data_IF_803447942552
#
_entry.id   IF_803447942552
#
_cell.length_a   1.000
_cell.length_b   1.000
_cell.length_c   1.000
_cell.angle_alpha   90.00
_cell.angle_beta   90.00
_cell.angle_gamma   90.00
#
_symmetry.space_group_name_H-M   'P 1'
#
loop_
_entity.id
_entity.type
_entity.pdbx_description
1 polymer ?
#
# COMPACT_ATOMS: atom_id res chain seq x y z
N UNK A 1 8.72 5.77 -18.66
CA UNK A 1 7.75 5.92 -17.92
C UNK A 1 6.40 5.31 -17.28
N UNK A 2 6.08 4.70 -18.34
CA UNK A 2 4.40 3.77 -18.03
C UNK A 2 4.69 2.84 -16.93
N UNK A 3 5.89 2.20 -17.40
CA UNK A 3 6.11 0.79 -16.21
C UNK A 3 6.87 1.38 -14.87
N UNK A 4 7.01 2.80 -15.10
CA UNK A 4 7.74 2.87 -13.35
C UNK A 4 6.41 3.58 -12.88
N UNK A 5 5.99 4.44 -13.46
CA UNK A 5 4.13 5.06 -12.72
C UNK A 5 3.40 3.60 -12.41
N UNK A 6 2.82 3.14 -13.56
CA UNK A 6 2.27 2.08 -13.42
C UNK A 6 2.12 1.00 -12.29
N UNK A 7 3.52 0.30 -11.61
CA UNK A 7 3.79 -0.12 -11.11
C UNK A 7 3.55 0.44 -9.57
N UNK A 8 4.40 1.40 -9.19
CA UNK A 8 4.19 2.48 -8.05
C UNK A 8 2.98 2.93 -7.95
N UNK A 9 2.23 3.44 -8.42
CA UNK A 9 0.94 3.93 -8.38
C UNK A 9 -0.02 2.27 -7.95
N UNK A 10 -0.10 1.03 -8.83
CA UNK A 10 -0.97 0.18 -8.49
C UNK A 10 -0.42 -0.38 -7.13
N UNK A 11 0.97 -0.62 -6.53
CA UNK A 11 1.21 -0.81 -5.58
C UNK A 11 0.91 -0.24 -4.24
N UNK A 12 1.02 1.07 -4.09
CA UNK A 12 0.93 2.20 -3.54
C UNK A 12 -0.57 2.23 -3.11
N UNK A 13 -1.46 2.17 -4.45
CA UNK A 13 -3.19 2.00 -3.91
C UNK A 13 -3.18 0.47 -3.41
N UNK A 14 -2.79 -0.25 -3.42
CA UNK A 14 -2.97 -2.03 -2.37
C UNK A 14 -2.75 -1.49 -1.35
N UNK A 15 -1.25 -0.97 -1.15
CA UNK A 15 -1.07 -0.73 0.21
C UNK A 15 -1.80 -0.04 0.86
N UNK A 16 -2.33 1.07 0.46
CA UNK A 16 -3.48 1.81 0.94
C UNK A 16 -4.23 1.39 1.26
N UNK A 17 -5.30 0.29 1.07
CA UNK A 17 -6.38 -0.28 0.69
C UNK A 17 -6.30 -1.36 1.92
N UNK A 18 -5.02 -2.02 2.21
CA UNK A 18 -4.67 -2.84 3.29
C UNK A 18 -4.41 -2.31 4.45
N UNK A 19 -3.83 -1.16 4.44
CA UNK A 19 -4.04 -0.05 5.80
C UNK A 19 -5.28 0.40 6.56
N UNK A 20 -5.57 0.79 5.50
CA UNK A 20 -7.08 1.24 5.80
C UNK A 20 -7.92 0.27 6.18
N UNK A 21 -7.84 -0.57 5.82
CA UNK A 21 -8.54 -2.17 6.62
C UNK A 21 -7.87 -2.95 7.74
N UNK A 22 -6.74 -2.72 8.16
CA UNK A 22 -6.29 -3.08 9.18
C UNK A 22 -6.30 -2.40 10.50
N UNK A 23 -7.35 -0.90 9.93
CA UNK A 23 -7.85 -0.24 11.06
C UNK A 23 -7.03 0.19 12.46
N UNK A 24 -5.68 0.46 12.24
CA UNK A 24 -4.89 0.98 13.05
C UNK A 24 -3.93 -0.67 13.86
N UNK A 25 -3.51 -1.47 12.86
CA UNK A 25 -3.07 -2.34 13.42
C UNK A 25 -1.71 -2.22 12.44
N UNK A 26 -0.75 -2.58 12.48
CA UNK A 26 0.63 -2.37 12.05
C UNK A 26 0.53 -3.17 10.97
N UNK A 27 0.90 -2.99 9.95
CA UNK A 27 1.12 -3.80 8.46
C UNK A 27 3.30 -3.60 8.36
N UNK A 28 3.44 -5.08 8.24
CA UNK A 28 4.71 -5.12 7.29
C UNK A 28 4.53 -5.90 6.34
N UNK A 29 5.33 -5.57 5.15
CA UNK A 29 5.84 -5.65 3.95
C UNK A 29 6.63 -7.33 3.85
N UNK A 30 6.30 -8.34 3.89
CA UNK A 30 6.72 -9.49 3.42
C UNK A 30 6.86 -10.14 2.15
N UNK A 31 6.43 -9.43 1.20
CA UNK A 31 6.45 -9.69 -0.17
C UNK A 31 7.48 -10.26 -1.22
N UNK A 32 8.48 -10.03 -0.73
CA UNK A 32 9.70 -10.15 -1.52
C UNK A 32 10.03 -11.36 -2.22
N UNK A 33 9.52 -12.03 -1.72
CA UNK A 33 9.61 -13.50 -1.89
C UNK A 33 8.95 -14.18 -3.42
N UNK A 34 8.12 -13.81 -3.30
CA UNK A 34 7.01 -13.71 -4.70
C UNK A 34 6.70 -12.22 -5.26
N UNK A 35 7.24 -11.48 -5.01
CA UNK A 35 7.84 -10.34 -5.98
C UNK A 35 7.82 -10.55 -7.40
N UNK A 36 7.33 -10.26 -8.47
CA UNK A 36 7.77 -10.34 -9.95
C UNK A 36 8.82 -9.39 -10.50
N UNK A 37 9.99 -9.96 -10.20
CA UNK A 37 11.37 -9.37 -10.60
C UNK A 37 11.90 -8.63 -9.11
N UNK A 38 13.19 -8.39 -8.95
CA UNK A 38 13.64 -7.29 -7.93
C UNK A 38 13.24 -6.10 -7.69
N UNK A 39 13.59 -5.76 -8.81
CA UNK A 39 12.98 -4.17 -8.62
C UNK A 39 11.17 -4.02 -8.34
N UNK A 40 10.12 -4.97 -8.69
CA UNK A 40 9.08 -5.21 -7.89
C UNK A 40 8.91 -5.04 -6.72
N UNK A 41 9.80 -6.01 -6.06
CA UNK A 41 10.15 -6.46 -4.48
C UNK A 41 10.55 -4.72 -3.79
N UNK A 42 11.37 -4.02 -4.56
CA UNK A 42 11.86 -2.84 -3.62
C UNK A 42 10.65 -1.65 -3.93
N UNK A 43 10.29 -1.73 -5.26
CA UNK A 43 9.13 -0.49 -5.38
C UNK A 43 7.82 -1.21 -4.34
N UNK A 44 7.44 -2.68 -4.33
CA UNK A 44 6.41 -3.14 -3.20
C UNK A 44 6.88 -1.57 -1.82
N UNK A 45 8.54 -2.82 -1.22
CA UNK A 45 9.03 -2.14 0.08
C UNK A 45 8.31 -0.67 0.31
N UNK A 46 9.12 -0.34 -0.47
CA UNK A 46 8.78 1.40 -0.98
C UNK A 46 7.61 2.04 -0.67
N UNK A 47 6.22 1.49 -1.60
CA UNK A 47 4.96 2.00 -1.89
C UNK A 47 4.28 1.52 -0.29
N UNK A 48 5.13 0.52 0.17
CA UNK A 48 3.61 0.09 1.23
C UNK A 48 4.29 1.08 2.57
N UNK A 49 5.69 1.25 2.25
CA UNK A 49 6.26 2.38 3.48
C UNK A 49 5.30 3.70 3.30
N UNK A 50 5.38 3.93 2.02
CA UNK A 50 5.16 5.50 1.83
C UNK A 50 3.32 5.80 2.08
N UNK A 51 2.63 4.59 2.09
CA UNK A 51 0.91 4.10 2.37
C UNK A 51 0.65 4.05 4.00
N UNK A 52 2.07 3.73 4.51
CA UNK A 52 1.74 3.48 6.18
C UNK A 52 2.18 2.16 6.47
N UNK A 53 2.82 1.65 5.94
CA UNK A 53 3.35 0.30 6.47
C UNK A 53 4.54 0.27 7.04
N UNK A 54 4.86 -0.31 8.68
CA UNK A 54 6.20 0.23 9.49
C UNK A 54 7.35 -0.18 8.78
N UNK A 55 7.26 -1.29 8.45
CA UNK A 55 8.48 -1.78 7.74
C UNK A 55 8.50 -2.67 6.53
N UNK A 56 9.48 -3.19 5.56
CA UNK A 56 9.87 -4.35 5.11
C UNK A 56 10.80 -5.28 5.68
N UNK A 57 10.44 -6.49 5.05
CA UNK A 57 11.72 -7.52 5.24
C UNK A 57 12.76 -7.42 3.87
N UNK A 58 12.36 -6.85 3.11
CA UNK A 58 13.81 -6.57 2.03
C UNK A 58 14.56 -5.52 2.67
N UNK A 59 16.22 -6.40 3.18
CA UNK A 59 17.06 -5.73 3.31
C UNK A 59 17.48 -4.49 2.17
N UNK A 60 17.28 -5.23 1.52
CA UNK A 60 17.66 -3.90 0.21
C UNK A 60 16.94 -2.99 -0.20
N UNK A 61 15.94 -2.55 0.46
CA UNK A 61 15.03 -1.70 0.41
C UNK A 61 15.59 -0.80 1.68
N UNK A 62 15.76 -1.40 2.96
CA UNK A 62 16.50 -1.07 4.26
C UNK A 62 17.25 0.06 3.51
N UNK A 63 18.07 -0.32 3.17
CA UNK A 63 19.47 0.11 2.79
C UNK A 63 19.58 1.22 1.37
N UNK A 64 18.63 1.45 0.62
CA UNK A 64 18.72 1.98 -0.47
C UNK A 64 17.76 3.21 -0.02
N UNK A 65 16.27 3.08 0.48
CA UNK A 65 15.86 3.77 1.54
C UNK A 65 15.45 4.10 2.35
N UNK A 66 16.30 3.62 3.52
CA UNK A 66 16.20 3.95 4.70
C UNK A 66 14.67 3.05 5.65
N UNK A 67 14.29 2.80 4.96
CA UNK A 67 12.52 2.30 5.52
C UNK A 67 13.07 0.86 6.82
N UNK A 68 12.55 1.11 7.88
CA UNK A 68 13.04 0.62 8.91
C UNK A 68 12.64 -0.95 8.58
N UNK A 69 13.26 -2.26 8.87
CA UNK A 69 13.61 -3.74 8.90
C UNK A 69 12.87 -4.41 9.68
N UNK A 70 12.05 -5.45 8.99
CA UNK A 70 11.00 -5.87 10.07
C UNK A 70 11.63 -7.56 9.66
N UNK A 71 11.89 -8.35 10.81
CA UNK A 71 12.04 -10.16 10.27
C UNK A 71 12.16 -10.52 11.97
N UNK A 72 11.30 -11.85 11.61
CA UNK A 72 11.32 -13.03 12.88
C UNK A 72 12.23 -14.07 12.42
N UNK A 73 11.67 -14.58 13.40
CA UNK A 73 12.34 -16.37 12.79
C UNK A 73 11.39 -17.09 11.51
N UNK A 74 11.69 -17.92 10.51
CA UNK A 74 10.80 -19.19 9.60
C UNK A 74 11.27 -20.65 10.43
N UNK A 75 9.94 -21.02 9.73
CA UNK A 75 9.67 -22.34 9.97
C UNK A 75 10.86 -23.39 9.53
N UNK A 76 11.77 -22.96 8.72
CA UNK A 76 12.93 -23.77 8.62
C UNK A 76 13.77 -23.65 9.89
N UNK A 77 14.12 -22.55 10.55
CA UNK A 77 15.27 -22.29 11.61
C UNK A 77 14.08 -23.28 12.52
N UNK A 78 13.17 -23.31 13.45
CA UNK A 78 12.64 -24.28 14.21
C UNK A 78 12.98 -25.45 13.87
N UNK A 79 12.63 -26.08 13.07
CA UNK A 79 12.91 -27.68 12.27
C UNK A 79 13.77 -27.99 12.09
N UNK A 80 15.24 -27.16 12.55
CA UNK A 80 16.53 -27.02 12.39
C UNK A 80 17.02 -27.94 13.58
N UNK A 81 16.02 -27.51 14.63
CA UNK A 81 16.38 -28.05 16.12
C UNK A 81 15.42 -29.46 16.52
N UNK A 82 15.96 -29.97 17.61
CA UNK A 82 15.54 -31.19 17.77
C UNK A 82 14.11 -31.15 18.51
N UNK A 83 14.37 -29.60 19.18
CA UNK A 83 12.95 -29.64 19.99
C UNK A 83 12.87 -27.84 19.57
N UNK A 84 11.27 -27.32 19.64
CA UNK A 84 11.11 -26.33 19.45
C UNK A 84 11.48 -25.54 20.23
N UNK A 85 11.18 -25.70 22.04
CA UNK A 85 12.15 -24.64 22.83
C UNK A 85 13.51 -24.93 22.85
N UNK A 86 14.40 -25.64 22.26
CA UNK A 86 15.13 -25.18 22.04
C UNK A 86 16.12 -23.76 20.96
N UNK A 87 15.21 -24.16 20.13
CA UNK A 87 14.77 -22.90 18.79
C UNK A 87 14.82 -21.89 19.50
N UNK A 88 13.56 -21.84 20.45
CA UNK A 88 13.05 -20.22 20.69
C UNK A 88 14.59 -19.76 21.51
N UNK A 89 14.69 -20.65 22.56
CA UNK A 89 15.91 -19.82 23.62
C UNK A 89 17.14 -19.68 22.68
N UNK A 90 17.43 -20.51 21.76
CA UNK A 90 18.68 -20.36 20.79
C UNK A 90 18.40 -18.31 20.51
N UNK A 91 17.25 -18.47 20.26
CA UNK A 91 16.60 -16.76 18.80
C UNK A 91 16.97 -15.80 19.98
N UNK A 92 16.27 -16.22 21.15
CA UNK A 92 16.21 -15.04 22.00
C UNK A 92 17.10 -14.79 22.69
N UNK A 93 18.45 -15.88 22.81
CA UNK A 93 19.82 -15.34 23.26
C UNK A 93 20.38 -14.10 22.16
N UNK A 94 20.21 -14.41 20.73
CA UNK A 94 20.50 -13.93 19.79
C UNK A 94 20.04 -12.44 19.47
N UNK A 95 18.91 -12.53 19.36
CA UNK A 95 18.12 -11.14 19.59
C UNK A 95 17.67 -10.85 20.63
N UNK A 96 17.87 -10.70 21.99
CA UNK A 96 17.54 -10.51 22.72
C UNK A 96 16.43 -9.61 23.08
N UNK A 97 17.04 -7.99 22.46
CA UNK A 97 16.30 -6.94 22.49
C UNK A 97 14.51 -6.91 21.17
N UNK A 98 14.46 -7.68 20.42
CA UNK A 98 14.10 -7.88 19.25
C UNK A 98 13.11 -9.54 19.25
N UNK A 99 13.29 -10.05 20.21
CA UNK A 99 13.00 -11.39 20.09
C UNK A 99 11.23 -11.63 19.47
N UNK A 100 10.89 -12.45 18.63
CA UNK A 100 9.92 -12.69 17.72
C UNK A 100 9.60 -13.60 17.49
N UNK A 101 8.76 -14.65 18.39
CA UNK A 101 9.24 -16.34 17.90
C UNK A 101 7.40 -16.76 17.00
N UNK A 102 7.86 -17.68 16.41
CA UNK A 102 7.46 -18.42 15.30
C UNK A 102 6.46 -19.35 16.22
N UNK A 103 5.25 -19.57 16.57
CA UNK A 103 4.64 -20.63 17.57
C UNK A 103 3.56 -21.73 16.70
N UNK A 104 3.16 -21.74 15.96
CA UNK A 104 2.65 -22.58 15.11
C UNK A 104 3.23 -23.75 13.94
N UNK A 105 4.64 -23.90 14.54
CA UNK A 105 4.99 -25.41 13.68
C UNK A 105 4.87 -26.37 13.97
N UNK A 106 4.08 -26.83 15.32
CA UNK A 106 3.74 -28.10 15.33
C UNK A 106 2.17 -27.74 16.02
N UNK A 107 2.07 -26.95 17.06
CA UNK A 107 0.81 -26.25 17.68
C UNK A 107 0.58 -25.44 18.19
N UNK A 108 -0.18 -24.39 17.99
CA UNK A 108 0.51 -22.91 18.39
C UNK A 108 0.00 -22.70 19.55
N UNK A 109 -0.98 -23.18 20.50
CA UNK A 109 -1.48 -22.92 21.50
C UNK A 109 -0.30 -23.97 22.78
N UNK A 110 0.26 -24.96 22.51
CA UNK A 110 1.47 -25.50 23.02
C UNK A 110 3.00 -24.48 22.77
N UNK A 111 2.87 -24.01 21.49
CA UNK A 111 4.58 -22.81 21.37
C UNK A 111 4.01 -21.34 21.68
N UNK A 112 2.61 -21.20 21.68
CA UNK A 112 2.97 -20.15 22.74
C UNK A 112 2.49 -20.28 24.26
N UNK A 113 2.35 -21.23 25.23
CA UNK A 113 3.26 -21.74 26.36
C UNK A 113 4.80 -21.86 26.33
N UNK A 114 5.02 -22.58 25.34
CA UNK A 114 6.80 -22.70 25.23
C UNK A 114 6.99 -21.45 25.24
N UNK A 115 6.24 -19.80 24.25
CA UNK A 115 7.01 -18.55 24.10
C UNK A 115 7.16 -17.80 25.86
N UNK A 116 5.64 -18.49 26.27
CA UNK A 116 5.70 -17.73 27.98
C UNK A 116 6.70 -18.25 28.85
N UNK A 117 7.20 -19.55 28.84
CA UNK A 117 8.61 -19.80 29.75
C UNK A 117 9.73 -18.87 29.07
N UNK A 118 10.01 -18.59 27.65
CA UNK A 118 10.79 -18.02 27.45
C UNK A 118 10.73 -16.33 27.47
N UNK A 119 9.38 -15.68 27.35
CA UNK A 119 9.41 -14.52 28.01
C UNK A 119 9.70 -14.40 29.10
N UNK A 120 9.58 -15.23 30.28
CA UNK A 120 9.70 -15.49 31.46
C UNK A 120 11.66 -15.36 31.88
N UNK A 121 11.92 -15.98 31.32
CA UNK A 121 13.49 -16.09 31.17
C UNK A 121 14.10 -14.75 31.08
N UNK A 122 13.71 -14.47 29.21
CA UNK A 122 14.21 -13.26 28.88
C UNK A 122 13.76 -11.79 30.32
N UNK A 123 12.49 -11.68 30.96
CA UNK A 123 11.98 -10.78 32.15
C UNK A 123 12.95 -11.11 32.79
N UNK A 124 13.86 -12.31 33.45
CA UNK A 124 14.34 -12.83 34.42
C UNK A 124 16.01 -11.89 34.06
N UNK A 125 15.89 -11.78 32.78
CA UNK A 125 17.89 -11.14 32.38
C UNK A 125 17.26 -9.38 32.08
N UNK A 126 15.85 -8.92 32.03
CA UNK A 126 15.98 -7.88 32.02
C UNK A 126 15.70 -6.81 30.66
N UNK A 127 15.47 -8.33 29.62
CA UNK A 127 14.79 -8.09 28.46
C UNK A 127 13.38 -8.55 28.40
N UNK A 128 12.46 -8.73 27.05
CA UNK A 128 11.02 -9.04 26.93
C UNK A 128 11.17 -9.32 26.07
N UNK A 129 10.32 -10.35 25.56
CA UNK A 129 9.55 -10.97 24.63
C UNK A 129 8.42 -9.70 23.22
N UNK A 130 8.70 -9.52 22.70
CA UNK A 130 8.29 -8.50 21.43
C UNK A 130 6.54 -9.00 21.03
N UNK A 131 6.93 -10.13 20.51
CA UNK A 131 5.64 -10.62 19.77
C UNK A 131 5.95 -12.27 20.02
N UNK A 132 4.83 -12.71 19.54
CA UNK A 132 4.74 -14.25 18.66
C UNK A 132 4.02 -13.77 17.43
N UNK A 133 4.48 -14.76 16.71
CA UNK A 133 3.24 -14.65 14.88
C UNK A 133 3.35 -15.81 14.83
N UNK A 134 1.89 -15.94 14.31
CA UNK A 134 0.56 -17.01 13.69
C UNK A 134 0.68 -16.82 12.25
N UNK A 135 1.12 -18.38 11.29
CA UNK A 135 1.23 -18.06 10.09
C UNK A 135 0.13 -18.87 9.75
N UNK A 136 -0.28 -19.50 10.18
CA UNK A 136 -1.32 -20.70 9.66
C UNK A 136 -2.54 -20.77 10.73
N UNK A 137 -3.93 -21.43 10.30
CA UNK A 137 -4.60 -22.26 11.20
C UNK A 137 -5.88 -20.81 11.19
N UNK A 138 -6.92 -20.75 12.04
CA UNK A 138 -7.69 -20.52 12.32
C UNK A 138 -7.46 -19.16 13.19
N UNK A 139 -6.62 -18.32 12.28
CA UNK A 139 -5.87 -16.67 12.94
C UNK A 139 -6.78 -15.78 13.85
N UNK A 140 -8.22 -16.07 13.95
CA UNK A 140 -9.44 -15.12 14.35
C UNK A 140 -9.14 -16.12 15.75
N UNK A 141 -9.65 -17.23 15.82
CA UNK A 141 -9.86 -18.05 17.03
C UNK A 141 -8.30 -18.40 18.05
N UNK A 142 -7.34 -18.56 16.87
CA UNK A 142 -6.12 -18.64 17.64
C UNK A 142 -5.66 -17.18 18.24
N UNK A 143 -5.70 -16.13 17.90
CA UNK A 143 -5.16 -14.97 18.11
C UNK A 143 -5.89 -14.27 19.71
N UNK A 144 -7.25 -14.59 19.59
CA UNK A 144 -7.50 -14.57 21.25
C UNK A 144 -7.56 -15.45 22.02
N UNK A 145 -7.45 -16.76 21.57
CA UNK A 145 -6.67 -17.55 22.63
C UNK A 145 -5.16 -17.21 23.30
N UNK A 146 -4.06 -16.73 22.38
CA UNK A 146 -2.90 -16.91 22.51
C UNK A 146 -2.94 -15.29 23.12
N UNK A 147 -3.88 -14.44 22.42
CA UNK A 147 -4.25 -13.57 23.56
C UNK A 147 -4.38 -13.51 25.45
N UNK A 148 -5.49 -14.55 25.35
CA UNK A 148 -5.63 -14.87 26.56
C UNK A 148 -5.30 -15.47 27.90
N UNK A 149 -3.64 -16.56 27.02
CA UNK A 149 -2.89 -17.10 27.24
C UNK A 149 -2.08 -15.94 28.11
N UNK A 150 -1.72 -14.97 27.13
CA UNK A 150 -0.72 -13.99 27.43
C UNK A 150 -1.25 -13.10 28.83
N UNK A 151 -2.03 -12.66 28.86
CA UNK A 151 -2.92 -11.80 29.41
C UNK A 151 -3.12 -12.90 30.81
N UNK A 152 -3.62 -14.30 31.17
CA UNK A 152 -3.79 -14.73 31.98
C UNK A 152 -1.84 -15.19 32.97
N UNK A 153 -1.26 -15.22 31.68
CA UNK A 153 0.09 -15.07 32.41
C UNK A 153 1.09 -14.14 32.82
N UNK A 154 0.08 -13.05 32.58
CA UNK A 154 0.90 -11.83 33.09
C UNK A 154 1.60 -11.17 32.28
N UNK A 155 1.26 -11.63 30.83
CA UNK A 155 2.44 -10.54 29.79
C UNK A 155 1.51 -10.15 28.65
N UNK A 156 0.61 -9.32 29.19
CA UNK A 156 -0.32 -8.73 28.33
C UNK A 156 0.26 -7.55 27.14
N UNK A 157 1.47 -7.29 27.54
CA UNK A 157 2.16 -6.50 26.53
C UNK A 157 3.13 -6.98 25.07
N UNK A 158 2.95 -8.38 25.01
CA UNK A 158 3.33 -9.50 24.14
C UNK A 158 2.60 -9.33 23.10
N UNK A 159 2.67 -8.51 22.15
CA UNK A 159 2.31 -8.59 20.85
C UNK A 159 2.11 -9.80 20.08
N UNK A 160 1.07 -9.93 19.42
CA UNK A 160 1.05 -10.58 18.26
C UNK A 160 0.90 -10.40 16.65
N UNK A 161 1.66 -10.88 16.17
CA UNK A 161 1.45 -10.60 14.60
C UNK A 161 0.82 -12.11 14.21
N UNK A 162 0.10 -11.69 13.03
CA UNK A 162 -0.45 -12.59 12.24
C UNK A 162 -0.16 -12.47 10.09
N UNK A 163 0.25 -13.79 9.83
CA UNK A 163 0.55 -13.97 8.37
C UNK A 163 -0.13 -14.71 7.99
N UNK A 164 -0.34 -15.07 6.45
CA UNK A 164 -0.54 -16.17 5.53
C UNK A 164 -1.17 -15.53 4.71
N UNK A 165 -1.17 -15.20 3.35
CA UNK A 165 -2.12 -14.55 2.45
C UNK A 165 -2.92 -13.56 2.55
N UNK A 166 -2.56 -12.88 3.74
CA UNK A 166 -3.76 -11.29 3.70
C UNK A 166 -3.54 -10.26 2.55
N UNK A 167 -4.97 -10.00 2.65
CA UNK A 167 -5.13 -8.72 1.91
C UNK A 167 -5.82 -7.84 2.69
N UNK A 168 -6.25 -6.89 2.00
CA UNK A 168 -7.64 -6.16 2.88
C UNK A 168 -8.78 -6.44 3.01
N UNK A 169 -9.08 -7.24 2.15
CA UNK A 169 -10.45 -8.37 2.47
C UNK A 169 -10.16 -9.11 4.07
N UNK A 170 -9.19 -10.16 3.77
CA UNK A 170 -8.92 -11.12 5.05
C UNK A 170 -8.70 -10.62 6.35
N UNK A 171 -8.19 -9.03 5.91
CA UNK A 171 -7.68 -8.55 7.46
C UNK A 171 -9.29 -7.70 7.57
N UNK A 172 -9.99 -7.31 6.67
CA UNK A 172 -11.39 -7.13 7.56
C UNK A 172 -12.06 -7.94 7.76
N UNK A 173 -11.60 -9.17 7.53
CA UNK A 173 -12.95 -10.35 7.52
C UNK A 173 -12.08 -10.74 9.46
N UNK A 174 -10.91 -11.08 9.71
CA UNK A 174 -10.28 -11.30 10.64
C UNK A 174 -10.60 -10.37 11.93
N UNK A 175 -10.86 -9.12 11.37
CA UNK A 175 -10.99 -8.17 12.75
C UNK A 175 -12.60 -8.06 12.81
N UNK A 176 -13.42 -8.48 12.11
CA UNK A 176 -14.92 -8.94 12.11
C UNK A 176 -15.24 -9.56 12.65
N UNK A 177 -14.44 -10.92 12.98
CA UNK A 177 -14.50 -11.93 13.89
C UNK A 177 -13.91 -12.19 14.53
N UNK A 178 -13.49 -10.50 15.45
CA UNK A 178 -12.83 -10.13 16.29
C UNK A 178 -11.20 -10.73 17.17
N UNK A 179 -10.46 -11.02 15.81
CA UNK A 179 -9.30 -11.12 15.91
C UNK A 179 -8.33 -10.12 16.67
N UNK A 180 -7.66 -10.89 17.60
CA UNK A 180 -6.87 -9.82 18.60
C UNK A 180 -4.93 -9.78 18.58
N UNK A 181 -4.83 -9.48 16.74
CA UNK A 181 -3.61 -9.18 16.97
C UNK A 181 -3.15 -7.68 16.31
N UNK A 182 -1.73 -7.20 16.81
CA UNK A 182 -1.50 -5.81 16.29
C UNK A 182 -0.84 -5.61 15.43
N UNK A 183 -0.45 -6.56 14.76
CA UNK A 183 0.29 -6.59 13.70
C UNK A 183 -0.04 -7.61 12.59
N UNK A 184 0.34 -7.03 11.40
CA UNK A 184 0.00 -8.06 10.02
C UNK A 184 1.35 -8.28 9.09
N UNK A 185 1.92 -9.40 8.63
CA UNK A 185 2.70 -9.25 7.55
C UNK A 185 1.75 -9.79 6.35
N UNK A 186 2.16 -8.85 5.69
CA UNK A 186 1.31 -9.19 3.80
C UNK A 186 2.40 -9.14 2.84
N UNK A 187 2.19 -10.11 2.08
CA UNK A 187 3.24 -10.66 1.00
C UNK A 187 2.48 -10.90 0.19
N UNK A 188 2.19 -12.08 -0.77
CA UNK A 188 1.89 -12.24 -2.08
C UNK A 188 0.89 -11.34 -2.58
N UNK A 189 -0.27 -11.10 -2.10
CA UNK A 189 -1.27 -10.60 -2.51
C UNK A 189 -1.06 -8.84 -2.51
N UNK A 190 -0.06 -8.31 -1.67
CA UNK A 190 0.11 -6.86 -1.74
C UNK A 190 1.40 -6.63 -2.89
N UNK A 191 2.17 -7.61 -3.11
CA UNK A 191 3.50 -7.23 -3.85
C UNK A 191 3.23 -7.79 -5.29
N UNK A 192 2.00 -8.22 -5.42
CA UNK A 192 1.41 -8.93 -7.60
C UNK A 192 0.05 -7.89 -7.59
N UNK A 193 -0.24 -7.50 -6.06
CA UNK A 193 -1.72 -6.46 -6.66
C UNK A 193 -2.87 -7.94 -7.33
N UNK A 194 -2.87 -8.69 -6.36
CA UNK A 194 -3.54 -9.84 -6.82
C UNK A 194 -4.79 -9.75 -7.44
N UNK A 195 -5.63 -8.98 -6.84
CA UNK A 195 -7.36 -8.53 -7.30
C UNK A 195 -6.92 -7.87 -8.44
N UNK A 196 -5.91 -6.72 -8.48
CA UNK A 196 -5.70 -6.08 -9.93
C UNK A 196 -4.70 -5.87 -9.84
N UNK A 197 -3.80 -6.81 -10.86
CA UNK A 197 -3.02 -7.17 -11.31
C UNK A 197 -2.20 -5.70 -12.34
N UNK A 198 -2.90 -4.98 -12.74
CA UNK A 198 -3.23 -3.92 -14.19
C UNK A 198 -3.77 -2.45 -13.93
N UNK A 199 -2.79 -1.70 -13.83
CA UNK A 199 -4.07 -0.53 -14.44
C UNK A 199 -3.94 -0.37 -15.81
N UNK A 200 -5.05 0.15 -16.08
CA UNK A 200 -5.09 0.39 -17.56
C UNK A 200 -4.58 1.55 -18.00
N UNK A 201 -3.17 1.96 -18.10
CA UNK A 201 -2.45 3.44 -18.64
C UNK A 201 -2.11 3.36 -19.25
N UNK A 202 -2.17 4.73 -20.21
CA UNK A 202 -2.02 4.55 -21.34
C UNK A 202 -1.04 6.10 -21.75
N UNK A 203 -0.20 6.39 -22.76
CA UNK A 203 0.95 7.28 -23.38
C UNK A 203 -0.25 7.81 -24.25
N UNK A 204 -0.68 9.01 -24.47
CA UNK A 204 -1.10 9.35 -25.76
C UNK A 204 -0.40 10.96 -26.18
N UNK A 205 -0.06 10.95 -27.46
CA UNK A 205 0.37 12.55 -28.04
C UNK A 205 -1.25 13.24 -27.57
N UNK A 206 -1.17 14.14 -27.47
CA UNK A 206 -2.29 14.95 -27.15
C UNK A 206 -2.00 16.46 -27.88
N UNK A 207 -0.79 16.86 -28.30
CA UNK A 207 -0.94 17.81 -28.82
C UNK A 207 0.78 17.65 -29.44
N UNK A 208 0.84 18.75 -30.75
CA UNK A 208 2.11 18.26 -31.31
C UNK A 208 2.07 19.50 -32.42
N UNK A 209 3.43 20.35 -32.46
CA UNK A 209 3.78 21.80 -32.93
C UNK A 209 2.67 22.79 -33.37
N UNK A 210 2.18 22.66 -31.60
CA UNK A 210 0.90 23.70 -31.23
C UNK A 210 -0.43 23.25 -31.99
N UNK A 211 -0.47 21.92 -32.86
CA UNK A 211 -1.38 21.34 -33.08
C UNK A 211 -2.37 20.39 -32.08
N UNK A 212 -3.58 19.77 -32.20
CA UNK A 212 -4.17 19.08 -31.26
C UNK A 212 -3.97 17.84 -32.33
N UNK A 213 -3.73 16.98 -31.27
CA UNK A 213 -3.95 15.39 -31.49
C UNK A 213 -4.83 14.74 -31.32
N UNK A 214 -5.76 14.20 -32.06
CA UNK A 214 -7.12 13.41 -32.03
C UNK A 214 -7.07 12.28 -32.58
N UNK A 215 -7.14 10.91 -31.34
CA UNK A 215 -7.05 9.53 -31.90
C UNK A 215 -8.85 9.34 -31.55
N UNK A 216 -9.46 8.82 -32.63
CA UNK A 216 -10.35 7.98 -32.89
C UNK A 216 -10.62 6.41 -32.12
N UNK A 217 -11.48 6.47 -30.97
CA UNK A 217 -11.36 5.28 -31.11
C UNK A 217 -12.91 4.61 -30.73
N UNK A 218 -13.79 3.93 -31.09
CA UNK A 218 -14.57 3.30 -30.49
C UNK A 218 -14.52 2.96 -29.33
N UNK A 219 -15.54 3.90 -28.10
CA UNK A 219 -15.95 4.32 -26.83
C UNK A 219 -14.74 4.39 -25.72
N UNK A 220 -13.45 4.92 -26.71
CA UNK A 220 -12.84 5.51 -25.90
C UNK A 220 -12.29 6.87 -26.44
N UNK A 221 -12.42 7.83 -25.21
CA UNK A 221 -12.25 9.45 -25.53
C UNK A 221 -10.41 9.14 -25.29
N UNK A 222 -9.72 10.23 -26.40
CA UNK A 222 -8.67 10.87 -26.03
C UNK A 222 -8.86 12.36 -25.86
N UNK A 223 -8.61 12.91 -24.87
CA UNK A 223 -9.22 14.48 -25.32
C UNK A 223 -8.02 15.23 -25.71
N UNK A 224 -8.10 16.12 -26.63
CA UNK A 224 -7.02 16.86 -27.32
C UNK A 224 -6.52 18.20 -26.46
N UNK A 225 -5.47 18.29 -26.93
CA UNK A 225 -4.29 19.07 -26.41
C UNK A 225 -3.86 19.39 -24.84
N UNK A 226 -2.70 20.28 -24.58
CA UNK A 226 -2.33 20.36 -23.33
C UNK A 226 -3.57 20.80 -22.17
N UNK A 227 -3.74 20.09 -21.34
CA UNK A 227 -4.63 19.89 -19.87
C UNK A 227 -3.76 19.82 -18.81
N UNK A 228 -4.81 20.81 -18.12
CA UNK A 228 -4.70 20.67 -16.50
C UNK A 228 -5.64 19.53 -15.73
N UNK A 229 -5.12 19.34 -14.69
CA UNK A 229 -6.29 18.85 -13.35
C UNK A 229 -6.29 19.51 -12.46
N UNK A 230 -7.81 20.44 -12.01
CA UNK A 230 -7.96 20.66 -11.12
C UNK A 230 -9.09 20.13 -10.08
N UNK A 231 -8.52 20.08 -8.64
CA UNK A 231 -9.30 19.96 -7.54
C UNK A 231 -9.95 20.25 -7.16
N UNK A 232 -11.30 20.47 -6.57
CA UNK A 232 -12.19 21.01 -5.41
C UNK A 232 -12.49 20.52 -4.34
N UNK A 233 -12.86 21.38 -3.26
CA UNK A 233 -13.05 20.92 -1.53
C UNK A 233 -14.02 21.79 -1.29
N UNK A 234 -14.69 20.89 -0.53
CA UNK A 234 -15.46 21.36 0.13
C UNK A 234 -15.16 22.24 1.10
N UNK A 235 -16.32 23.01 1.64
CA UNK A 235 -16.12 24.10 2.73
C UNK A 235 -15.44 23.55 4.51
N UNK A 236 -15.58 21.63 4.34
CA UNK A 236 -14.60 21.39 5.42
C UNK A 236 -13.31 20.58 5.02
N UNK A 237 -13.13 20.87 4.05
CA UNK A 237 -11.69 20.42 3.31
C UNK A 237 -11.54 19.21 2.68
N UNK A 238 -12.73 18.92 2.52
CA UNK A 238 -12.46 17.42 2.31
C UNK A 238 -12.88 17.72 0.31
N UNK A 239 -12.18 16.52 0.10
CA UNK A 239 -11.94 16.32 -1.62
C UNK A 239 -13.34 16.50 -1.79
N UNK A 240 -14.16 17.61 -3.37
CA UNK A 240 -15.58 16.77 -3.62
C UNK A 240 -15.46 16.42 -5.13
N UNK A 241 -14.73 17.15 -6.25
CA UNK A 241 -14.21 16.52 -7.92
C UNK A 241 -13.35 16.98 -8.36
N UNK A 242 -12.66 16.20 -9.31
CA UNK A 242 -11.48 16.57 -10.20
C UNK A 242 -12.35 17.13 -11.60
N UNK A 243 -11.87 18.64 -11.84
CA UNK A 243 -12.03 19.36 -12.83
C UNK A 243 -10.61 19.14 -14.57
N UNK A 244 -10.95 18.19 -15.53
CA UNK A 244 -10.24 17.95 -16.16
C UNK A 244 -10.35 19.54 -17.35
N UNK A 245 -9.14 20.36 -17.85
CA UNK A 245 -9.31 21.86 -18.14
C UNK A 245 -8.07 22.16 -19.32
N UNK A 246 -8.25 22.66 -19.99
CA UNK A 246 -6.85 23.17 -21.01
C UNK A 246 -5.98 23.76 -19.87
N UNK A 247 -4.72 23.20 -20.34
CA UNK A 247 -3.61 24.17 -19.48
C UNK A 247 -3.68 25.65 -19.09
N UNK A 248 -4.44 26.07 -20.37
CA UNK A 248 -4.49 27.66 -20.71
C UNK A 248 -5.43 28.24 -19.32
N UNK A 249 -6.31 27.42 -18.88
CA UNK A 249 -7.79 27.48 -18.12
C UNK A 249 -7.56 27.73 -16.78
N UNK A 250 -7.79 28.65 -16.06
CA UNK A 250 -7.48 28.80 -14.56
C UNK A 250 -9.24 28.88 -13.50
N UNK A 251 -9.31 28.00 -13.10
CA UNK A 251 -10.41 27.82 -12.03
C UNK A 251 -10.73 28.32 -10.86
N UNK A 252 -11.18 29.10 -10.88
CA UNK A 252 -11.34 29.50 -9.54
C UNK A 252 -11.38 28.99 -8.19
N UNK A 253 -10.89 28.87 -7.01
CA UNK A 253 -11.08 28.02 -5.74
C UNK A 253 -10.53 26.63 -6.14
N UNK A 254 -10.18 25.98 -7.04
CA UNK A 254 -9.59 24.73 -7.40
C UNK A 254 -7.39 24.60 -7.03
N UNK A 255 -7.11 23.57 -6.88
CA UNK A 255 -6.12 23.46 -6.66
C UNK A 255 -5.92 22.66 -8.07
N UNK A 256 -4.70 22.96 -8.86
CA UNK A 256 -4.79 22.32 -9.67
C UNK A 256 -3.35 20.99 -9.25
N UNK A 257 -3.06 19.70 -9.89
CA UNK A 257 -2.63 18.79 -9.29
C UNK A 257 -1.19 18.89 -10.58
N UNK A 258 -1.31 19.04 -11.02
CA UNK A 258 -0.20 18.98 -11.96
C UNK A 258 0.90 19.44 -11.98
N UNK A 259 2.25 19.48 -11.62
CA UNK A 259 2.91 20.63 -11.19
C UNK A 259 4.25 20.27 -12.31
N UNK A 260 5.16 21.35 -12.69
CA UNK A 260 6.32 21.45 -13.75
C UNK A 260 7.27 20.82 -12.75
N UNK A 261 7.53 19.50 -12.89
CA UNK A 261 9.11 18.53 -12.19
C UNK A 261 10.48 18.81 -12.74
N UNK A 262 10.01 18.65 -14.57
CA UNK A 262 11.43 18.75 -15.18
C UNK A 262 10.68 20.14 -16.23
N UNK A 263 11.73 21.12 -16.92
CA UNK A 263 11.99 21.89 -17.96
C UNK A 263 13.43 22.02 -18.60
N UNK A 264 13.02 21.68 -19.83
CA UNK A 264 13.87 21.60 -20.53
C UNK A 264 15.31 20.61 -20.37
N UNK A 265 14.48 19.62 -19.75
CA UNK A 265 15.44 18.30 -19.74
C UNK A 265 16.32 18.57 -17.81
N UNK A 266 16.12 19.79 -17.16
CA UNK A 266 15.90 20.44 -15.85
C UNK A 266 15.21 19.83 -15.00
N UNK A 267 15.58 19.11 -13.79
CA UNK A 267 14.60 19.24 -12.40
C UNK A 267 14.66 20.57 -12.10
N UNK A 268 13.47 20.74 -11.56
CA UNK A 268 13.25 21.99 -11.58
C UNK A 268 13.09 22.09 -9.63
N UNK A 269 12.81 21.01 -9.07
CA UNK A 269 13.07 21.02 -7.60
C UNK A 269 14.36 19.39 -6.92
N UNK A 270 14.40 19.51 -5.89
CA UNK A 270 15.11 18.30 -5.47
C UNK A 270 14.14 17.03 -5.17
N UNK A 271 14.50 15.80 -5.21
CA UNK A 271 13.87 14.63 -4.71
C UNK A 271 13.49 15.11 -3.52
N UNK A 272 12.12 14.67 -2.78
CA UNK A 272 11.51 14.70 -1.90
C UNK A 272 12.06 13.07 -0.61
N UNK A 273 12.22 13.40 0.82
CA UNK A 273 12.69 11.90 1.61
C UNK A 273 11.48 11.36 1.48
N UNK A 274 11.17 9.72 1.78
CA UNK A 274 10.38 9.23 2.24
C UNK A 274 9.30 9.66 2.83
N UNK A 275 9.98 10.36 3.97
CA UNK A 275 8.70 10.79 5.40
C UNK A 275 8.19 11.81 4.82
N UNK A 276 8.84 12.93 4.19
CA UNK A 276 7.76 13.93 3.55
C UNK A 276 6.84 13.70 2.48
N UNK A 277 7.21 12.80 1.49
CA UNK A 277 6.19 11.82 0.77
C UNK A 277 4.78 11.10 1.72
N UNK A 278 5.60 9.85 2.19
CA UNK A 278 4.35 9.91 3.70
C UNK A 278 3.26 10.51 4.11
N UNK A 279 3.83 11.43 4.50
CA UNK A 279 3.34 12.58 5.53
C UNK A 279 2.52 13.53 4.78
N UNK A 280 2.69 13.66 3.04
CA UNK A 280 1.73 14.26 1.98
C UNK A 280 0.87 13.08 1.78
N UNK A 281 1.05 11.50 1.73
CA UNK A 281 -0.18 10.74 1.58
C UNK A 281 -0.88 10.70 2.73
N UNK A 282 -0.27 10.75 3.85
CA UNK A 282 -1.20 10.80 4.72
C UNK A 282 -2.09 11.96 5.01
N UNK A 283 -1.81 13.10 4.30
CA UNK A 283 -2.58 14.73 4.61
C UNK A 283 -3.50 14.38 3.82
N UNK A 284 -3.51 13.65 2.37
CA UNK A 284 -4.65 13.67 1.25
C UNK A 284 -5.26 12.52 1.66
N UNK A 285 -4.90 11.73 1.78
CA UNK A 285 -5.41 10.10 2.70
C UNK A 285 -6.78 10.96 3.34
N UNK A 286 -6.57 11.66 4.44
CA UNK A 286 -7.59 12.20 5.08
C UNK A 286 -8.77 13.27 4.38
N UNK A 287 -8.41 13.75 3.44
CA UNK A 287 -9.24 14.76 2.93
C UNK A 287 -9.84 13.91 1.59
N UNK A 288 -9.58 12.46 1.46
CA UNK A 288 -10.42 11.86 0.70
C UNK A 288 -12.04 11.19 0.98
N UNK A 289 -13.25 11.42 1.12
CA UNK A 289 -14.48 11.39 1.43
C UNK A 289 -14.54 9.84 1.86
N UNK A 290 -14.84 9.46 2.74
CA UNK A 290 -15.30 8.11 3.27
C UNK A 290 -15.12 6.86 2.11
N UNK A 291 -16.91 7.00 1.41
CA UNK A 291 -17.33 6.11 0.25
C UNK A 291 -15.85 5.82 -0.75
N UNK A 292 -14.76 7.06 -0.92
CA UNK A 292 -14.11 6.96 -1.95
C UNK A 292 -12.58 6.24 -1.35
N UNK A 293 -12.66 5.65 0.24
CA UNK A 293 -11.70 4.85 1.18
C UNK A 293 -12.04 3.64 0.97
N UNK A 294 -13.46 3.49 1.19
CA UNK A 294 -14.05 1.55 0.84
C UNK A 294 -13.08 0.68 0.03
N UNK A 295 -13.18 -0.47 0.52
CA UNK A 295 -12.62 -1.07 -0.45
C UNK A 295 -13.70 -1.94 -1.24
N UNK A 296 -14.98 -1.69 -0.81
CA UNK A 296 -15.87 -2.15 -2.35
C UNK A 296 -16.50 -0.63 -2.05
N UNK A 297 -15.58 -0.06 -3.39
CA UNK A 297 -16.66 1.25 -4.34
C UNK A 297 -17.61 0.94 -4.89
N UNK A 298 -18.54 1.69 -4.86
CA UNK A 298 -19.79 1.69 -5.09
C UNK A 298 -20.10 2.82 -6.22
N UNK A 299 -19.23 4.15 -6.19
CA UNK A 299 -19.43 5.01 -7.47
C UNK A 299 -17.89 5.60 -7.55
N UNK A 300 -17.55 5.73 -8.53
CA UNK A 300 -16.46 6.92 -9.05
C UNK A 300 -16.48 7.83 -8.26
N UNK A 301 -15.14 8.33 -8.41
CA UNK A 301 -14.99 9.81 -7.50
C UNK A 301 -15.21 10.62 -8.87
N UNK A 302 -15.30 11.90 -8.55
CA UNK A 302 -16.84 12.38 -9.51
C UNK A 302 -15.28 13.51 -10.38
N UNK A 303 -15.14 12.95 -12.17
CA UNK A 303 -14.31 13.50 -12.67
C UNK A 303 -15.19 14.23 -13.65
N UNK A 304 -14.76 15.26 -14.18
CA UNK A 304 -15.66 15.78 -15.26
C UNK A 304 -14.79 16.57 -16.15
N UNK A 305 -15.25 17.76 -17.49
CA UNK A 305 -14.34 18.12 -18.19
C UNK A 305 -14.99 19.63 -18.32
N UNK A 306 -13.95 20.66 -18.28
CA UNK A 306 -14.34 21.94 -18.34
C UNK A 306 -15.22 22.08 -19.77
N UNK A 307 -16.38 22.60 -19.89
CA UNK A 307 -16.66 23.23 -21.33
C UNK A 307 -16.57 23.75 -22.32
N UNK A 308 -14.88 24.26 -22.13
CA UNK A 308 -13.86 24.98 -23.15
C UNK A 308 -13.21 23.76 -23.79
N UNK A 309 -12.71 23.05 -23.23
CA UNK A 309 -12.00 21.34 -23.47
C UNK A 309 -12.92 20.71 -24.04
N UNK A 310 -14.47 20.66 -23.31
CA UNK A 310 -15.11 19.89 -24.59
C UNK A 310 -15.96 20.42 -25.62
N UNK A 311 -15.78 21.92 -26.08
CA UNK A 311 -15.86 22.10 -27.18
C UNK A 311 -15.11 21.69 -27.83
N UNK A 312 -13.89 22.20 -27.29
CA UNK A 312 -12.35 22.56 -28.41
C UNK A 312 -12.47 20.92 -28.64
N UNK A 313 -12.84 20.18 -27.88
CA UNK A 313 -12.61 18.66 -28.60
C UNK A 313 -13.88 18.00 -29.45
N UNK A 314 -15.01 18.93 -29.36
CA UNK A 314 -16.17 18.43 -30.64
C UNK A 314 -15.52 19.34 -31.73
N UNK A 315 -15.46 20.60 -31.93
CA UNK A 315 -14.49 21.29 -33.47
C UNK A 315 -13.48 20.56 -34.02
N UNK A 316 -12.66 19.78 -33.12
CA UNK A 316 -11.52 19.43 -33.58
C UNK A 316 -11.87 18.06 -34.07
N UNK A 317 -12.90 17.22 -33.65
CA UNK A 317 -13.47 15.76 -34.02
C UNK A 317 -14.29 16.04 -34.97
N UNK A 318 -14.88 17.00 -35.47
CA UNK A 318 -15.71 17.87 -36.47
C UNK A 318 -14.80 18.11 -37.57
N UNK A 319 -14.19 18.98 -38.05
CA UNK A 319 -13.15 19.32 -38.40
C UNK A 319 -12.23 17.66 -38.78
N UNK A 320 -11.63 17.15 -38.37
CA UNK A 320 -11.42 15.62 -38.46
C UNK A 320 -11.91 14.70 -39.40
N UNK A 321 -13.54 14.55 -39.04
CA UNK A 321 -14.43 13.70 -39.35
C UNK A 321 -14.54 14.42 -40.88
N UNK A 322 -14.82 15.18 -41.33
CA UNK A 322 -14.63 15.96 -42.22
C UNK A 322 -13.37 15.72 -42.94
N UNK A 323 -12.62 16.39 -42.73
CA UNK A 323 -10.97 15.81 -43.20
C UNK A 323 -10.78 14.76 -43.93
N UNK A 324 -11.45 13.80 -43.37
CA UNK A 324 -10.70 12.04 -43.65
C UNK A 324 -12.13 11.29 -44.03
N UNK A 325 -13.15 11.92 -43.60
CA UNK A 325 -14.19 10.87 -43.87
C UNK A 325 -15.51 11.38 -44.92
N UNK A 326 -15.10 12.65 -45.89
CA UNK A 326 -15.60 13.61 -46.21
C UNK A 326 -17.68 13.70 -45.78
N UNK A 327 -17.93 13.60 -44.28
CA UNK A 327 -18.92 13.68 -44.37
C UNK A 327 -19.27 15.07 -43.86
N UNK A 328 -20.11 16.08 -44.22
CA UNK A 328 -20.54 17.24 -44.20
C UNK A 328 -21.54 17.40 -43.03
#
# INVERSE_FOLDING_TARGET
VINVVHLESLLATKAARCMHAARGRGLVDFGLRRAQGIDAGLKAARTSYLTGFLGTSNVLAGKIYGIPIYGTMAHSYVTSFGHEMDAFRAYARAFPDTTVLLVDTYDTIAGAQKAVEVARELRAGGQALRAVRLDSGDLAGLSRAVRDLFRREGLPEVQIMVSGNLDEYRLQELLAQGAEFDLAGVGTHLVVSADAPYLDMAYKLVEYDGRPILKLSPGKISWVGRKQVHRFYRADGMMSHDVICLESESLAEARPLLEVFVRDGRRQRPSENLEDIRQRFRREWLTLPEPYRSIYPQDPYPVTVSPVLAKWQEDVTDQRKREELGRK
#
